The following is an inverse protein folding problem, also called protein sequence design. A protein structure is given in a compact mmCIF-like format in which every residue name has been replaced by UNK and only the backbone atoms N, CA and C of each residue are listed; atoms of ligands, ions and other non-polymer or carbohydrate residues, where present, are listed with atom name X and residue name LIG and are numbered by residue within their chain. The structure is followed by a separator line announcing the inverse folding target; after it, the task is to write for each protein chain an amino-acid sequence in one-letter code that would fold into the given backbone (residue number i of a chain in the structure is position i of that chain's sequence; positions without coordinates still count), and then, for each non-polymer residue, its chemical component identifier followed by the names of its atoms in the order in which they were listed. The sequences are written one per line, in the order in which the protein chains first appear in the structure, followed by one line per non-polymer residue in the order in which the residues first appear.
data_IF_622349129849
#
_entry.id   IF_622349129849
#
_cell.length_a   1.000
_cell.length_b   1.000
_cell.length_c   1.000
_cell.angle_alpha   90.00
_cell.angle_beta   90.00
_cell.angle_gamma   90.00
#
_symmetry.space_group_name_H-M   'P 1'
#
loop_
_entity.id
_entity.type
_entity.pdbx_description
1 polymer ?
#
# COMPACT_ATOMS: atom_id res chain seq x y z
N UNK A 1 -18.08 -8.78 -4.23
CA UNK A 1 -16.33 -9.74 -5.04
C UNK A 1 -15.59 -8.67 -4.20
N UNK A 2 -14.53 -9.18 -3.33
CA UNK A 2 -13.70 -7.94 -2.68
C UNK A 2 -12.42 -7.50 -4.00
N UNK A 3 -11.41 -6.47 -4.03
CA UNK A 3 -10.87 -6.21 -4.78
C UNK A 3 -9.49 -5.86 -4.11
N UNK A 4 -8.49 -6.64 -4.11
CA UNK A 4 -7.45 -6.11 -3.15
C UNK A 4 -6.15 -5.41 -4.06
N UNK A 5 -5.94 -4.19 -3.85
CA UNK A 5 -4.70 -3.89 -4.42
C UNK A 5 -3.21 -4.43 -3.80
N UNK A 6 -2.11 -4.60 -4.24
CA UNK A 6 -0.87 -4.58 -3.71
C UNK A 6 0.02 -3.97 -4.00
N UNK A 7 0.87 -3.13 -3.10
CA UNK A 7 2.08 -2.25 -4.01
C UNK A 7 3.32 -3.30 -2.96
N UNK A 8 4.47 -3.03 -3.96
CA UNK A 8 5.77 -3.62 -3.24
C UNK A 8 7.01 -2.22 -3.14
N UNK A 9 7.34 -2.67 -2.46
CA UNK A 9 8.35 -1.47 -2.22
C UNK A 9 9.70 -2.10 -1.45
N UNK A 10 10.77 -2.04 -2.34
CA UNK A 10 12.31 -2.22 -1.65
C UNK A 10 12.89 -1.26 -1.22
N UNK A 11 13.38 -0.78 0.33
CA UNK A 11 14.28 0.02 1.12
C UNK A 11 15.51 -0.27 0.43
N UNK A 12 16.09 1.42 0.24
CA UNK A 12 17.47 1.52 0.18
C UNK A 12 17.81 0.92 1.49
N UNK A 13 19.36 0.53 1.12
CA UNK A 13 20.17 -0.35 2.46
C UNK A 13 20.44 0.97 3.13
N UNK A 14 19.95 0.85 4.96
CA UNK A 14 20.06 1.39 5.96
C UNK A 14 18.28 2.30 6.19
N UNK A 15 17.65 2.43 5.01
CA UNK A 15 16.67 3.26 4.89
C UNK A 15 15.23 1.85 5.88
N UNK A 16 15.32 1.16 6.03
CA UNK A 16 14.21 0.12 5.85
C UNK A 16 13.10 0.34 7.32
N UNK A 17 13.96 1.28 8.31
CA UNK A 17 12.67 1.71 9.44
C UNK A 17 12.02 3.25 8.77
N UNK A 18 12.87 3.95 8.01
CA UNK A 18 11.84 4.89 7.60
C UNK A 18 11.14 4.25 6.53
N UNK A 19 11.20 3.65 5.54
CA UNK A 19 10.19 3.26 4.28
C UNK A 19 9.45 2.13 5.34
N UNK A 20 9.05 1.67 6.55
CA UNK A 20 8.29 0.65 7.15
C UNK A 20 7.26 2.08 7.09
N UNK A 21 8.06 3.18 8.15
CA UNK A 21 7.21 3.91 8.79
C UNK A 21 6.22 4.87 8.01
N UNK A 22 7.08 4.89 7.01
CA UNK A 22 6.18 5.45 5.43
C UNK A 22 4.97 4.92 4.93
N UNK A 23 5.15 3.09 4.73
CA UNK A 23 4.13 2.49 4.62
C UNK A 23 3.08 2.23 5.23
N UNK A 24 3.71 2.29 6.24
CA UNK A 24 2.80 2.56 7.40
C UNK A 24 1.46 3.82 7.77
N UNK A 25 2.20 5.03 7.71
CA UNK A 25 1.72 6.25 7.14
C UNK A 25 0.88 6.00 6.43
N UNK A 26 1.09 5.65 4.84
CA UNK A 26 -0.14 5.41 3.49
C UNK A 26 -1.09 4.40 3.91
N UNK A 27 -0.48 3.44 4.84
CA UNK A 27 -1.67 2.66 5.46
C UNK A 27 -2.98 3.47 5.77
N UNK A 28 -2.53 3.61 6.85
CA UNK A 28 -3.58 4.66 7.21
C UNK A 28 -4.43 5.78 6.50
N UNK A 29 -3.67 6.72 5.67
CA UNK A 29 -4.68 7.50 4.36
C UNK A 29 -5.28 6.26 3.74
N UNK A 30 -4.74 5.60 3.50
CA UNK A 30 -5.40 4.26 2.31
C UNK A 30 -7.18 3.89 3.38
N UNK A 31 -6.91 3.18 4.47
CA UNK A 31 -7.54 3.14 5.66
C UNK A 31 -8.70 3.74 5.61
N UNK A 32 -8.56 5.15 6.18
CA UNK A 32 -9.23 6.13 6.25
C UNK A 32 -10.49 6.78 4.96
N UNK A 33 -9.69 6.10 3.39
CA UNK A 33 -10.34 5.78 2.07
C UNK A 33 -11.36 4.99 2.66
N UNK A 34 -11.50 3.78 3.04
CA UNK A 34 -12.48 2.95 3.23
C UNK A 34 -11.96 1.43 2.95
N UNK A 35 -10.37 1.25 2.97
CA UNK A 35 -10.00 -0.37 2.20
C UNK A 35 -9.42 -1.09 3.96
N UNK A 36 -9.29 -2.24 4.09
CA UNK A 36 -8.60 -2.57 5.35
C UNK A 36 -7.37 -2.98 4.50
N UNK A 37 -6.63 -2.38 5.02
CA UNK A 37 -4.94 -2.90 5.00
C UNK A 37 -3.85 -3.24 5.77
N UNK A 38 -3.22 -4.24 5.17
CA UNK A 38 -2.22 -5.19 5.74
C UNK A 38 -0.93 -4.62 5.10
N UNK A 39 0.04 -5.10 5.73
CA UNK A 39 1.18 -4.71 5.58
C UNK A 39 2.41 -5.79 5.48
N UNK A 40 3.32 -6.84 4.83
CA UNK A 40 3.72 -7.51 5.04
C UNK A 40 5.01 -7.19 4.43
N UNK A 41 6.30 -8.62 4.86
CA UNK A 41 7.45 -8.49 4.53
C UNK A 41 7.51 -9.75 3.04
N UNK A 42 8.35 -9.07 2.57
CA UNK A 42 9.41 -10.47 1.74
C UNK A 42 10.39 -10.88 2.22
N UNK A 43 9.51 -12.81 2.66
CA UNK A 43 11.46 -12.77 3.52
C UNK A 43 11.40 -14.15 2.36
N UNK A 44 11.11 -14.29 1.25
CA UNK A 44 12.26 -15.51 0.55
C UNK A 44 11.46 -14.83 -0.70
N UNK A 45 12.56 -15.59 -1.62
CA UNK A 45 12.68 -15.58 -3.12
C UNK A 45 12.59 -13.69 -3.59
N UNK A 46 12.11 -13.95 -5.00
CA UNK A 46 12.57 -12.16 -5.74
C UNK A 46 11.35 -11.35 -4.43
N UNK A 47 12.72 -10.61 -5.15
CA UNK A 47 12.01 -9.10 -3.82
C UNK A 47 12.52 -9.15 -2.37
N UNK A 48 12.99 -10.19 -2.16
CA UNK A 48 13.49 -10.68 -0.57
C UNK A 48 13.91 -9.16 0.07
N UNK A 49 13.24 -9.22 1.47
CA UNK A 49 13.41 -7.61 2.26
C UNK A 49 12.44 -6.18 1.94
N UNK A 50 11.96 -6.87 0.59
CA UNK A 50 10.64 -5.75 0.21
C UNK A 50 9.99 -5.68 1.41
N UNK A 51 8.58 -4.36 1.26
CA UNK A 51 7.62 -4.33 2.07
C UNK A 51 6.48 -4.44 0.85
N UNK A 52 5.70 -4.86 0.82
CA UNK A 52 4.31 -5.23 0.66
C UNK A 52 2.59 -4.59 1.58
N UNK A 53 2.11 -3.68 0.52
CA UNK A 53 0.71 -2.86 1.13
C UNK A 53 -0.30 -3.48 0.40
N UNK A 54 -1.04 -4.31 0.47
CA UNK A 54 -2.38 -4.90 0.55
C UNK A 54 -3.73 -3.94 0.81
N UNK A 55 -4.51 -3.57 0.16
CA UNK A 55 -5.85 -2.66 0.47
C UNK A 55 -6.69 -3.48 -0.35
N UNK A 56 -7.92 -3.96 0.64
CA UNK A 56 -8.66 -4.68 0.36
C UNK A 56 -10.00 -3.96 0.44
N UNK A 57 -10.53 -3.44 -0.99
CA UNK A 57 -11.98 -2.69 -0.90
C UNK A 57 -13.38 -3.85 -1.58
N UNK A 58 -14.03 -3.39 -0.93
CA UNK A 58 -15.30 -4.04 -1.03
C UNK A 58 -15.94 -4.50 -2.58
N UNK A 59 -15.84 -3.63 -3.48
CA UNK A 59 -16.23 -3.59 -4.67
C UNK A 59 -14.92 -2.35 -5.17
N UNK A 60 -15.57 -2.30 -6.52
CA UNK A 60 -14.92 -1.21 -7.68
C UNK A 60 -15.39 -0.22 -7.49
N UNK A 61 -16.73 0.04 -7.12
CA UNK A 61 -16.71 1.18 -7.02
C UNK A 61 -16.19 2.15 -5.18
N UNK A 62 -16.04 1.07 -4.12
CA UNK A 62 -15.30 1.20 -3.26
C UNK A 62 -14.13 2.04 -3.51
N UNK A 63 -13.08 1.01 -4.57
CA UNK A 63 -12.06 1.67 -4.90
C UNK A 63 -11.70 2.57 -5.75
N UNK A 64 -12.91 3.20 -6.35
CA UNK A 64 -12.93 4.36 -7.09
C UNK A 64 -13.10 5.52 -6.18
N UNK A 65 -14.12 5.24 -5.63
CA UNK A 65 -14.34 6.47 -4.40
C UNK A 65 -13.12 6.55 -3.65
N UNK A 66 -12.70 5.45 -3.35
CA UNK A 66 -11.34 5.53 -2.22
C UNK A 66 -10.25 6.25 -3.00
N UNK A 67 -10.14 5.99 -4.12
CA UNK A 67 -9.00 6.90 -4.80
C UNK A 67 -9.10 8.32 -4.62
N UNK A 68 -9.90 8.75 -4.98
CA UNK A 68 -10.13 9.98 -4.90
C UNK A 68 -10.12 11.15 -3.14
N UNK A 69 -10.37 9.72 -2.29
CA UNK A 69 -10.43 10.31 -1.37
C UNK A 69 -8.42 10.52 -0.70
N UNK A 70 -8.42 9.52 -1.62
CA UNK A 70 -6.44 9.16 -0.92
C UNK A 70 -5.82 10.20 -1.71
N UNK A 71 -6.04 10.67 -3.02
CA UNK A 71 -5.46 11.95 -3.75
C UNK A 71 -6.14 13.33 -2.93
N UNK A 72 -6.79 13.54 -2.38
CA UNK A 72 -7.19 14.62 -1.39
C UNK A 72 -6.81 14.86 -0.09
N UNK A 73 -6.43 13.84 0.37
CA UNK A 73 -6.09 13.52 1.81
C UNK A 73 -5.04 14.71 2.05
N UNK A 74 -4.75 15.54 2.80
CA UNK A 74 -3.29 16.37 3.03
C UNK A 74 -2.26 15.68 3.63
N UNK A 75 -1.91 14.30 4.20
CA UNK A 75 -1.29 13.75 4.74
C UNK A 75 -0.73 12.70 3.49
N UNK A 76 -1.81 12.95 2.65
CA UNK A 76 -0.50 11.85 1.62
C UNK A 76 0.39 13.09 0.74
N UNK A 77 -0.10 13.97 0.41
CA UNK A 77 0.63 15.51 -0.19
C UNK A 77 1.86 15.57 0.89
N UNK A 78 1.93 15.24 1.97
CA UNK A 78 2.93 16.11 2.91
C UNK A 78 3.84 14.31 2.83
N UNK A 79 3.36 13.17 3.18
CA UNK A 79 4.44 12.33 2.69
C UNK A 79 5.04 12.03 1.68
N UNK A 80 4.52 12.12 0.52
CA UNK A 80 5.12 12.18 -1.03
C UNK A 80 6.34 13.89 -1.08
N UNK A 81 5.92 14.95 -0.01
CA UNK A 81 7.28 15.71 -0.01
C UNK A 81 8.17 15.09 0.59
N UNK A 82 8.14 15.02 1.68
CA UNK A 82 9.53 13.82 2.38
C UNK A 82 9.76 12.61 1.73
N UNK A 83 9.24 12.35 1.01
CA UNK A 83 9.96 11.49 -0.19
C UNK A 83 11.11 11.81 -1.36
N UNK A 84 10.41 13.11 -2.00
CA UNK A 84 10.88 13.91 -2.94
C UNK A 84 12.10 14.47 -2.04
N UNK A 85 12.30 14.94 -0.76
CA UNK A 85 13.77 15.16 -0.19
C UNK A 85 14.23 14.21 0.61
N UNK A 86 13.83 12.84 0.80
CA UNK A 86 14.47 12.02 1.66
C UNK A 86 14.31 10.77 0.63
N UNK A 87 14.81 10.49 -0.51
CA UNK A 87 14.16 8.83 -1.22
C UNK A 87 14.81 7.84 -0.13
N UNK A 88 14.07 6.95 0.27
CA UNK A 88 14.66 5.87 0.88
C UNK A 88 14.77 4.84 0.20
N UNK A 89 13.33 4.57 -0.91
CA UNK A 89 12.84 3.17 -1.40
C UNK A 89 12.37 3.42 -2.91
N UNK A 90 12.60 2.35 -3.34
CA UNK A 90 12.17 1.67 -4.72
C UNK A 90 10.65 0.85 -4.75
N UNK A 91 9.45 1.60 -5.68
CA UNK A 91 8.10 1.08 -6.10
C UNK A 91 9.08 -0.39 -7.15
N UNK A 92 8.29 -1.58 -6.87
CA UNK A 92 8.99 -2.67 -7.71
C UNK A 92 7.17 -2.97 -8.49
N UNK A 93 7.48 -2.40 -9.91
CA UNK A 93 6.56 -2.92 -11.09
C UNK A 93 5.33 -1.50 -10.74
N UNK A 94 3.86 -1.91 -11.73
CA UNK A 94 3.06 -1.56 -11.25
C UNK A 94 2.45 -1.69 -9.87
N UNK A 95 1.41 -1.10 -9.97
CA UNK A 95 0.25 -1.57 -8.51
C UNK A 95 -0.65 -2.74 -8.80
N UNK A 96 -0.84 -3.82 -8.47
CA UNK A 96 -1.19 -5.06 -8.54
C UNK A 96 -2.90 -4.95 -8.31
N UNK A 97 -3.79 -5.29 -9.14
CA UNK A 97 -4.94 -5.59 -8.78
C UNK A 97 -5.51 -6.96 -9.02
N UNK A 98 -6.33 -7.55 -7.51
CA UNK A 98 -6.98 -8.98 -7.91
C UNK A 98 -8.64 -8.71 -7.25
N UNK A 99 -9.50 -9.23 -7.69
CA UNK A 99 -10.48 -9.90 -7.59
C UNK A 99 -10.47 -10.80 -6.71
N UNK A 100 -10.61 -11.13 -5.44
CA UNK A 100 -11.10 -11.74 -4.43
C UNK A 100 -12.85 -12.04 -3.64
N UNK A 101 -12.76 -14.01 -4.29
CA UNK A 101 -14.46 -13.99 -3.91
C UNK A 101 -13.96 -13.97 -2.32
N UNK A 102 -14.97 -13.70 -1.77
CA UNK A 102 -15.24 -13.66 -0.14
C UNK A 102 -14.99 -14.55 0.52
N UNK A 103 -16.26 -16.03 -0.30
CA UNK A 103 -15.64 -17.24 0.59
C UNK A 103 -14.48 -17.76 0.33
N UNK A 104 -13.72 -17.26 0.07
CA UNK A 104 -12.23 -17.76 -0.48
C UNK A 104 -11.21 -17.37 0.15
N UNK A 105 -11.31 -15.34 0.63
CA UNK A 105 -10.79 -14.81 1.14
C UNK A 105 -11.46 -14.27 2.38
N UNK A 106 -11.85 -14.97 3.58
CA UNK A 106 -12.84 -13.97 4.12
C UNK A 106 -11.96 -12.64 5.02
N UNK A 107 -10.58 -13.03 5.43
CA UNK A 107 -9.78 -11.84 6.01
C UNK A 107 -8.72 -10.69 5.23
N UNK A 108 -9.20 -10.71 4.00
CA UNK A 108 -8.65 -9.75 3.27
C UNK A 108 -9.40 -8.03 4.17
#
# INVERSE_FOLDING_TARGET
MTVVSMRQITPKIGKTELVTNRVRSMAGIVARAGARVRIGNVVGGEGAGSLNMYAAWENFESLSSGTVKIAADPARQKLLHERELNPAGEMIGPEVYRTVYGDLAPDY
#
